data_IF_184973041424
#
_entry.id   IF_184973041424
#
_cell.length_a   1.000
_cell.length_b   1.000
_cell.length_c   1.000
_cell.angle_alpha   90.00
_cell.angle_beta   90.00
_cell.angle_gamma   90.00
#
_symmetry.space_group_name_H-M   'P 1'
#
loop_
_entity.id
_entity.type
_entity.pdbx_description
1 polymer ?
#
# COMPACT_ATOMS: atom_id res chain seq x y z
N UNK A 1 7.38 -7.07 80.70
CA UNK A 1 6.98 -5.90 80.03
C UNK A 1 6.98 -6.02 78.00
N UNK A 2 5.82 -6.50 77.60
CA UNK A 2 4.69 -6.44 76.60
C UNK A 2 5.97 -6.76 75.30
N UNK A 3 5.50 -7.82 75.23
CA UNK A 3 5.44 -8.51 73.15
C UNK A 3 4.55 -7.39 72.86
N UNK A 4 4.98 -6.65 71.58
CA UNK A 4 3.64 -6.39 70.20
C UNK A 4 4.07 -7.38 69.51
N UNK A 5 3.14 -7.83 69.16
CA UNK A 5 1.94 -8.15 68.25
C UNK A 5 2.51 -7.91 66.83
N UNK A 6 3.03 -9.08 65.79
CA UNK A 6 2.86 -8.08 64.72
C UNK A 6 1.48 -8.62 63.71
N UNK A 7 0.77 -7.62 63.64
CA UNK A 7 -0.70 -7.67 62.88
C UNK A 7 -0.68 -7.70 61.60
N UNK A 8 -0.80 -9.30 61.33
CA UNK A 8 -1.43 -9.66 60.14
C UNK A 8 -2.43 -9.54 59.30
N UNK A 9 -2.08 -8.53 58.30
CA UNK A 9 -3.18 -8.06 57.60
C UNK A 9 -3.75 -9.52 56.50
N UNK A 10 -4.60 -9.62 56.22
CA UNK A 10 -5.57 -10.71 55.52
C UNK A 10 -5.40 -10.31 54.07
N UNK A 11 -5.09 -10.32 53.47
CA UNK A 11 -5.04 -9.56 51.45
C UNK A 11 -5.15 -10.49 50.18
N UNK A 12 -5.20 -11.98 50.56
CA UNK A 12 -5.29 -12.10 49.47
C UNK A 12 -6.84 -12.42 48.28
N UNK A 13 -8.68 -12.57 49.20
CA UNK A 13 -9.69 -12.44 48.36
C UNK A 13 -10.27 -11.20 48.14
N UNK A 14 -9.79 -10.04 48.99
CA UNK A 14 -10.43 -8.88 48.75
C UNK A 14 -9.81 -7.76 47.65
N UNK A 15 -8.26 -8.62 46.89
CA UNK A 15 -7.71 -7.89 46.03
C UNK A 15 -8.04 -8.54 44.74
N UNK A 16 -8.64 -9.95 44.76
CA UNK A 16 -9.27 -10.34 43.35
C UNK A 16 -10.74 -10.03 43.20
N UNK A 17 -11.60 -9.72 44.08
CA UNK A 17 -12.36 -9.08 44.23
C UNK A 17 -12.39 -7.74 43.61
N UNK A 18 -11.82 -7.20 44.50
CA UNK A 18 -11.54 -5.84 43.91
C UNK A 18 -11.12 -5.73 41.94
N UNK A 19 -10.52 -6.94 41.71
CA UNK A 19 -10.15 -6.44 40.38
C UNK A 19 -11.20 -6.93 39.51
N UNK A 20 -11.64 -7.77 40.19
CA UNK A 20 -13.16 -8.74 39.21
C UNK A 20 -14.16 -7.30 39.04
N UNK A 21 -14.63 -6.61 40.17
CA UNK A 21 -15.22 -5.59 40.37
C UNK A 21 -14.91 -4.71 39.22
N UNK A 22 -13.92 -3.99 39.32
CA UNK A 22 -13.53 -3.02 38.21
C UNK A 22 -13.50 -3.32 36.55
N UNK A 23 -12.90 -4.80 36.59
CA UNK A 23 -13.36 -5.31 35.17
C UNK A 23 -15.16 -5.06 34.73
N UNK A 24 -15.75 -5.45 35.77
CA UNK A 24 -17.48 -5.28 35.47
C UNK A 24 -17.71 -4.19 35.31
N UNK A 25 -17.44 -3.22 35.91
CA UNK A 25 -17.27 -1.37 35.81
C UNK A 25 -16.64 -0.88 34.74
N UNK A 26 -15.58 -1.72 33.89
CA UNK A 26 -14.90 -1.01 32.79
C UNK A 26 -15.88 -1.64 31.74
N UNK A 27 -16.62 -3.08 31.80
CA UNK A 27 -17.77 -3.03 30.84
C UNK A 27 -18.70 -2.52 30.21
N UNK A 28 -19.14 -2.36 31.71
CA UNK A 28 -20.64 -1.60 31.78
C UNK A 28 -19.94 -0.33 31.49
N UNK A 29 -19.35 0.64 31.26
CA UNK A 29 -18.68 2.13 30.72
C UNK A 29 -18.40 1.97 29.28
N UNK A 30 -17.96 0.66 28.59
CA UNK A 30 -17.78 0.20 27.38
C UNK A 30 -19.44 -0.21 26.95
N UNK A 31 -19.89 -0.37 27.28
CA UNK A 31 -21.49 -0.87 26.81
C UNK A 31 -21.73 -0.06 26.74
N UNK A 32 -22.06 0.89 27.61
CA UNK A 32 -22.97 2.12 27.36
C UNK A 32 -22.52 3.45 26.99
N UNK A 33 -21.10 3.53 26.63
CA UNK A 33 -20.67 4.48 25.42
C UNK A 33 -20.46 3.45 23.87
N UNK A 34 -21.23 2.63 24.10
CA UNK A 34 -20.97 1.82 22.38
C UNK A 34 -23.16 2.24 22.36
N UNK A 35 -23.95 2.08 23.18
CA UNK A 35 -25.36 2.55 22.85
C UNK A 35 -25.45 3.85 22.78
N UNK A 36 -24.96 5.06 23.25
CA UNK A 36 -24.68 6.60 23.46
C UNK A 36 -24.29 6.63 21.99
N UNK A 37 -23.35 5.92 21.52
CA UNK A 37 -22.68 6.44 19.99
C UNK A 37 -23.89 5.82 18.62
N UNK A 38 -24.65 4.69 19.15
CA UNK A 38 -25.78 3.79 18.35
C UNK A 38 -26.75 5.14 18.30
N UNK A 39 -27.16 5.96 19.57
CA UNK A 39 -27.92 6.68 19.53
C UNK A 39 -27.62 7.88 18.65
N UNK A 40 -26.56 8.37 18.82
CA UNK A 40 -25.49 9.43 17.90
C UNK A 40 -25.44 9.36 16.47
N UNK A 41 -25.99 7.79 16.22
CA UNK A 41 -25.78 7.38 14.49
C UNK A 41 -27.09 7.03 14.17
N UNK A 42 -28.07 7.29 14.74
CA UNK A 42 -29.24 6.51 14.88
C UNK A 42 -30.30 7.46 14.19
N UNK A 43 -30.17 9.26 14.26
CA UNK A 43 -31.30 10.10 14.06
C UNK A 43 -30.73 11.13 12.91
N UNK A 44 -31.25 10.82 11.80
CA UNK A 44 -30.78 11.43 10.49
C UNK A 44 -31.11 10.48 8.79
N UNK A 45 -31.67 9.50 8.98
CA UNK A 45 -32.34 9.32 7.58
C UNK A 45 -33.42 8.19 7.99
N UNK A 46 -34.51 8.65 8.26
CA UNK A 46 -35.95 8.34 7.67
C UNK A 46 -36.84 9.33 7.90
N UNK A 47 -36.97 10.32 6.75
CA UNK A 47 -38.05 11.22 6.46
C UNK A 47 -37.72 11.41 4.64
N UNK A 48 -38.62 11.99 3.89
CA UNK A 48 -38.32 11.74 2.63
C UNK A 48 -38.41 10.59 1.87
N UNK A 49 -39.10 9.55 1.66
CA UNK A 49 -40.04 9.40 0.58
C UNK A 49 -41.16 8.82 0.46
N UNK A 50 -42.22 9.55 0.29
CA UNK A 50 -43.29 8.60 -0.05
C UNK A 50 -44.11 10.64 -0.56
N UNK A 51 -44.48 10.25 -2.06
CA UNK A 51 -45.58 11.29 -2.87
C UNK A 51 -45.53 10.78 -4.00
N UNK A 52 -46.27 10.05 -4.76
CA UNK A 52 -46.95 9.76 -5.77
C UNK A 52 -48.28 10.83 -5.96
N UNK A 53 -48.89 11.18 -7.12
CA UNK A 53 -49.24 10.42 -8.08
C UNK A 53 -49.34 10.78 -9.60
N UNK A 54 -49.43 10.03 -10.43
CA UNK A 54 -50.35 10.07 -11.95
C UNK A 54 -49.26 10.38 -13.15
N UNK A 55 -49.34 9.60 -14.12
CA UNK A 55 -50.16 8.90 -14.83
C UNK A 55 -49.61 8.01 -16.21
N UNK A 56 -50.43 6.86 -16.45
CA UNK A 56 -50.16 6.32 -17.72
C UNK A 56 -49.20 5.96 -18.46
N UNK A 57 -48.65 5.17 -19.07
CA UNK A 57 -49.89 4.80 -20.04
C UNK A 57 -49.09 3.34 -20.73
N UNK A 58 -49.85 1.70 -20.85
CA UNK A 58 -49.94 0.65 -21.83
C UNK A 58 -48.50 -0.28 -21.67
N UNK A 59 -48.78 -1.25 -20.62
CA UNK A 59 -49.37 -2.59 -21.45
C UNK A 59 -49.11 -2.87 -22.85
N UNK A 60 -48.20 -4.19 -23.16
CA UNK A 60 -48.43 -5.35 -23.06
C UNK A 60 -47.15 -6.51 -23.17
N UNK A 61 -46.42 -7.28 -22.53
CA UNK A 61 -46.75 -8.80 -22.31
C UNK A 61 -46.14 -9.62 -23.43
N UNK A 62 -45.11 -9.96 -23.74
CA UNK A 62 -44.96 -11.41 -23.55
C UNK A 62 -44.81 -12.24 -24.81
N UNK A 63 -44.26 -13.09 -24.88
CA UNK A 63 -43.60 -14.23 -25.34
C UNK A 63 -42.96 -14.69 -26.80
N UNK A 64 -41.73 -15.17 -27.15
CA UNK A 64 -41.20 -15.33 -27.71
C UNK A 64 -42.00 -16.52 -28.96
N UNK A 65 -41.18 -17.32 -30.00
CA UNK A 65 -41.37 -18.46 -30.55
C UNK A 65 -40.63 -18.26 -32.24
N UNK A 66 -39.17 -18.68 -31.90
CA UNK A 66 -39.15 -19.87 -32.95
C UNK A 66 -39.10 -20.27 -34.04
N UNK A 67 -38.35 -19.97 -35.20
CA UNK A 67 -38.48 -20.84 -36.63
C UNK A 67 -39.13 -20.09 -37.77
N UNK A 68 -38.17 -19.76 -39.14
CA UNK A 68 -38.45 -20.43 -39.91
C UNK A 68 -37.48 -20.48 -41.45
N UNK A 69 -36.72 -21.35 -41.54
CA UNK A 69 -35.88 -21.47 -43.05
C UNK A 69 -36.92 -20.41 -44.47
N UNK A 70 -36.06 -19.43 -44.92
CA UNK A 70 -36.66 -19.91 -46.68
C UNK A 70 -35.29 -19.67 -47.82
N UNK A 71 -35.47 -20.49 -48.25
CA UNK A 71 -34.71 -20.62 -49.33
C UNK A 71 -35.16 -20.69 -50.77
N UNK A 72 -34.56 -19.89 -51.60
CA UNK A 72 -35.12 -19.23 -53.14
C UNK A 72 -34.01 -18.84 -53.14
N UNK A 73 -33.46 -19.37 -54.67
CA UNK A 73 -33.39 -19.62 -56.01
C UNK A 73 -32.96 -18.66 -56.97
N UNK A 74 -32.00 -18.37 -57.33
CA UNK A 74 -31.51 -17.54 -58.38
C UNK A 74 -31.88 -18.20 -59.63
N UNK A 75 -31.89 -17.86 -61.27
CA UNK A 75 -30.51 -17.40 -61.86
C UNK A 75 -30.37 -16.20 -62.67
N UNK A 76 -29.21 -15.64 -63.44
CA UNK A 76 -28.78 -15.48 -64.18
C UNK A 76 -28.41 -14.22 -64.64
N UNK A 77 -26.99 -14.19 -64.82
CA UNK A 77 -26.35 -13.47 -66.17
C UNK A 77 -24.87 -13.37 -66.22
N UNK A 78 -24.29 -13.84 -67.66
CA UNK A 78 -23.35 -14.00 -67.62
C UNK A 78 -21.98 -12.86 -67.96
N UNK A 79 -20.94 -12.52 -67.35
CA UNK A 79 -19.74 -12.39 -68.61
C UNK A 79 -18.28 -12.62 -67.12
N UNK A 80 -17.12 -13.14 -67.86
CA UNK A 80 -15.41 -13.14 -67.66
C UNK A 80 -15.17 -13.94 -67.04
N UNK A 81 -14.00 -14.64 -68.12
CA UNK A 81 -13.35 -15.47 -67.78
C UNK A 81 -11.98 -15.15 -67.11
N UNK A 82 -11.29 -16.57 -67.41
CA UNK A 82 -9.81 -16.63 -66.44
C UNK A 82 -9.24 -16.64 -64.95
N UNK A 83 -9.10 -17.71 -64.56
CA UNK A 83 -7.88 -18.61 -64.66
C UNK A 83 -8.03 -19.31 -63.12
N UNK A 84 -7.50 -20.87 -63.25
CA UNK A 84 -7.18 -21.84 -62.38
C UNK A 84 -6.60 -21.55 -61.59
N UNK A 85 -7.11 -22.14 -59.95
CA UNK A 85 -5.98 -23.17 -59.44
C UNK A 85 -4.96 -22.02 -58.62
N UNK A 86 -4.71 -22.00 -57.35
CA UNK A 86 -4.64 -22.90 -56.20
C UNK A 86 -4.85 -21.97 -55.20
N UNK A 87 -5.68 -22.64 -54.11
CA UNK A 87 -5.89 -22.57 -52.52
C UNK A 87 -4.88 -22.43 -52.25
N UNK A 88 -4.14 -21.49 -51.44
CA UNK A 88 -3.76 -21.90 -50.05
C UNK A 88 -5.09 -20.89 -48.60
N UNK A 89 -5.90 -21.13 -48.30
CA UNK A 89 -6.45 -20.65 -46.86
C UNK A 89 -5.52 -19.83 -45.89
N UNK A 90 -6.18 -18.72 -45.84
CA UNK A 90 -5.63 -18.10 -44.41
C UNK A 90 -5.11 -18.39 -43.20
N UNK A 91 -4.52 -18.48 -42.54
CA UNK A 91 -3.25 -18.73 -41.75
C UNK A 91 -3.89 -17.56 -40.97
N UNK A 92 -5.13 -18.48 -39.73
CA UNK A 92 -5.42 -17.69 -38.43
C UNK A 92 -4.79 -17.76 -37.67
N UNK A 93 -4.22 -16.59 -36.69
CA UNK A 93 -3.15 -16.37 -35.64
C UNK A 93 -3.75 -17.93 -34.50
N UNK A 94 -2.80 -18.24 -34.32
CA UNK A 94 -2.20 -19.65 -33.39
C UNK A 94 -2.74 -18.40 -31.90
N UNK A 95 -3.44 -18.67 -31.15
CA UNK A 95 -4.24 -18.69 -30.48
C UNK A 95 -3.18 -19.36 -29.07
N UNK A 96 -2.39 -18.57 -28.75
CA UNK A 96 -1.26 -19.35 -27.66
C UNK A 96 -1.93 -19.23 -26.56
N UNK A 97 -2.58 -20.55 -26.10
CA UNK A 97 -2.50 -21.39 -24.65
C UNK A 97 -1.99 -20.65 -23.61
N UNK A 98 -2.75 -19.93 -22.71
CA UNK A 98 -2.80 -19.32 -21.77
C UNK A 98 -2.67 -20.31 -20.57
N UNK A 99 -2.49 -21.35 -21.03
CA UNK A 99 -2.68 -22.30 -19.79
C UNK A 99 -0.73 -22.59 -19.69
N UNK A 100 0.00 -22.87 -20.25
CA UNK A 100 1.55 -22.55 -19.70
C UNK A 100 2.08 -21.86 -18.79
N UNK A 101 1.01 -21.13 -18.15
CA UNK A 101 2.05 -20.13 -17.46
C UNK A 101 1.34 -20.17 -15.85
N UNK A 102 0.34 -21.55 -15.18
CA UNK A 102 0.51 -21.17 -14.32
C UNK A 102 1.54 -22.71 -13.95
N UNK A 103 2.50 -23.64 -14.34
CA UNK A 103 3.31 -24.40 -13.83
C UNK A 103 4.41 -24.05 -13.44
N UNK A 104 5.11 -22.94 -13.58
CA UNK A 104 6.07 -21.96 -12.94
C UNK A 104 6.21 -21.30 -11.38
N UNK A 105 4.86 -21.09 -11.27
CA UNK A 105 4.30 -20.51 -10.09
C UNK A 105 4.74 -21.75 -8.83
N UNK A 106 4.63 -23.12 -9.24
CA UNK A 106 4.85 -24.02 -8.35
C UNK A 106 6.16 -24.51 -7.94
N UNK A 107 6.70 -23.64 -7.88
CA UNK A 107 8.17 -24.05 -7.83
C UNK A 107 9.19 -23.76 -6.72
N UNK A 108 8.24 -23.61 -5.58
CA UNK A 108 8.87 -22.95 -4.47
C UNK A 108 8.40 -23.27 -3.01
N UNK A 109 7.69 -24.67 -3.13
CA UNK A 109 7.81 -25.75 -2.22
C UNK A 109 9.02 -25.81 -1.43
N UNK A 110 9.91 -24.97 -0.81
CA UNK A 110 11.09 -25.52 -0.53
C UNK A 110 10.92 -25.64 1.08
N UNK A 111 11.33 -26.80 1.66
CA UNK A 111 11.23 -26.80 3.27
C UNK A 111 11.70 -25.36 4.30
N UNK A 112 10.32 -25.55 5.01
CA UNK A 112 10.54 -24.20 5.47
C UNK A 112 11.41 -24.41 6.76
N UNK A 113 12.77 -24.03 7.04
CA UNK A 113 13.29 -23.69 8.26
C UNK A 113 12.93 -22.39 8.04
N UNK A 114 12.90 -21.78 9.57
CA UNK A 114 12.71 -20.48 10.10
C UNK A 114 14.05 -20.23 9.85
N UNK A 115 15.59 -20.56 10.11
CA UNK A 115 16.84 -20.63 9.94
C UNK A 115 17.18 -19.70 8.52
N UNK A 116 16.67 -20.54 7.67
CA UNK A 116 17.02 -20.68 6.39
C UNK A 116 16.45 -19.35 5.42
N UNK A 117 14.62 -19.22 5.99
CA UNK A 117 14.29 -17.75 5.65
C UNK A 117 15.34 -17.02 6.47
N UNK A 118 15.38 -16.60 7.22
CA UNK A 118 15.99 -15.68 8.05
C UNK A 118 17.17 -15.55 7.67
N UNK A 119 18.22 -16.36 7.34
CA UNK A 119 19.34 -16.65 6.63
C UNK A 119 19.12 -15.85 5.13
N UNK A 120 18.17 -16.27 4.18
CA UNK A 120 17.58 -15.63 3.28
C UNK A 120 17.78 -14.31 3.00
N UNK A 121 17.27 -13.66 3.99
CA UNK A 121 16.73 -12.10 4.08
C UNK A 121 17.84 -11.56 4.67
N UNK A 122 18.69 -12.22 5.58
CA UNK A 122 20.00 -11.82 5.95
C UNK A 122 21.24 -11.43 5.48
N UNK A 123 21.37 -12.32 4.25
CA UNK A 123 22.12 -12.47 3.40
C UNK A 123 22.45 -12.20 2.12
N UNK A 124 21.22 -12.72 1.35
CA UNK A 124 20.82 -12.56 -0.20
C UNK A 124 21.33 -11.32 -1.09
N UNK A 125 21.28 -10.23 0.09
CA UNK A 125 21.66 -8.61 -1.20
C UNK A 125 22.82 -8.13 -0.73
N UNK A 126 23.37 -7.91 -1.76
CA UNK A 126 24.54 -6.93 -1.98
C UNK A 126 24.53 -5.49 -1.00
N UNK A 127 23.32 -5.14 -1.01
CA UNK A 127 23.43 -4.08 0.32
C UNK A 127 23.67 -4.57 1.35
N UNK A 128 23.44 -5.79 2.11
CA UNK A 128 23.69 -6.38 3.31
C UNK A 128 25.06 -6.34 3.88
N UNK A 129 25.15 -6.17 2.91
CA UNK A 129 27.32 -5.36 3.65
C UNK A 129 27.32 -4.54 4.64
N UNK A 130 26.09 -3.44 4.26
CA UNK A 130 26.31 -2.09 4.69
C UNK A 130 25.68 -3.17 6.37
N UNK A 131 25.30 -3.78 6.82
CA UNK A 131 25.43 -3.62 7.91
C UNK A 131 26.57 -4.28 8.92
N UNK A 132 27.45 -4.25 8.43
CA UNK A 132 28.92 -4.12 9.02
C UNK A 132 29.24 -3.09 9.52
N UNK A 133 28.30 -1.79 8.84
CA UNK A 133 29.17 -1.00 9.53
C UNK A 133 28.72 -0.45 11.27
N UNK A 134 27.55 -1.42 11.75
CA UNK A 134 26.86 -1.09 12.67
C UNK A 134 28.03 -1.19 14.42
N UNK A 135 28.50 -2.34 14.42
CA UNK A 135 29.73 -2.21 14.91
C UNK A 135 30.90 -1.23 14.49
N UNK A 136 31.15 -1.07 13.47
CA UNK A 136 31.86 0.45 13.44
C UNK A 136 31.51 1.68 14.07
N UNK A 137 30.28 1.91 14.03
CA UNK A 137 29.69 3.33 13.95
C UNK A 137 29.44 2.83 15.91
N UNK A 138 29.41 1.60 16.71
CA UNK A 138 29.80 1.81 17.86
C UNK A 138 30.74 2.04 18.21
N UNK A 139 31.87 1.62 17.77
CA UNK A 139 33.74 2.24 17.90
C UNK A 139 34.18 3.15 17.66
N UNK A 140 33.45 3.79 16.46
CA UNK A 140 33.51 5.58 16.20
C UNK A 140 33.36 6.29 17.03
N UNK A 141 31.61 6.25 17.97
CA UNK A 141 31.31 6.66 19.29
C UNK A 141 32.33 6.99 20.14
N UNK A 142 32.70 5.25 20.76
CA UNK A 142 33.19 5.03 21.58
C UNK A 142 34.64 5.70 21.61
N UNK A 143 36.03 5.88 20.59
CA UNK A 143 36.77 6.47 20.08
C UNK A 143 36.82 7.95 19.25
N UNK A 144 35.61 8.46 19.55
CA UNK A 144 35.75 9.70 19.21
C UNK A 144 35.72 9.89 17.62
N UNK A 145 35.68 9.33 16.77
CA UNK A 145 36.40 9.85 15.61
C UNK A 145 35.45 10.96 14.80
N UNK A 146 34.64 11.87 15.17
CA UNK A 146 34.32 12.70 14.86
C UNK A 146 32.60 13.02 14.19
N UNK A 147 32.00 13.46 14.53
CA UNK A 147 30.30 13.86 14.46
C UNK A 147 30.43 13.44 12.77
N UNK A 148 31.10 13.36 11.66
CA UNK A 148 30.63 12.56 10.31
C UNK A 148 31.05 11.81 10.05
N UNK A 149 32.33 11.11 10.51
CA UNK A 149 31.88 9.44 10.75
C UNK A 149 31.26 9.08 11.17
N UNK A 150 30.82 9.57 12.60
CA UNK A 150 29.50 9.19 13.33
C UNK A 150 28.38 8.67 12.47
N UNK A 151 27.89 9.99 11.94
CA UNK A 151 26.97 10.21 11.55
C UNK A 151 26.81 9.00 9.83
N UNK A 152 27.70 9.52 8.98
CA UNK A 152 28.05 7.95 7.64
C UNK A 152 27.96 6.45 7.97
N UNK A 153 28.58 6.07 9.12
CA UNK A 153 28.93 4.75 9.41
C UNK A 153 27.36 4.55 10.56
N UNK A 154 26.41 5.29 11.32
CA UNK A 154 25.10 5.76 11.34
C UNK A 154 24.32 5.02 10.59
N UNK A 155 24.29 5.92 9.33
CA UNK A 155 23.47 6.56 8.43
C UNK A 155 23.82 4.97 6.98
N UNK A 156 24.60 4.62 6.68
CA UNK A 156 24.84 3.64 5.76
C UNK A 156 24.08 2.28 6.20
N UNK A 157 23.74 1.60 7.39
CA UNK A 157 23.06 0.73 7.73
C UNK A 157 22.14 0.48 7.51
N UNK A 158 21.22 2.33 7.98
CA UNK A 158 20.02 1.96 7.50
C UNK A 158 19.37 1.70 6.22
N UNK A 159 20.40 1.71 4.88
CA UNK A 159 19.97 1.47 3.73
C UNK A 159 19.36 0.26 3.11
N UNK A 160 20.22 -0.91 4.13
CA UNK A 160 19.43 -2.75 3.57
C UNK A 160 18.64 -2.53 4.75
N UNK A 161 18.60 -2.13 5.91
CA UNK A 161 17.47 -2.36 7.29
C UNK A 161 16.06 -1.63 6.38
N UNK A 162 16.49 -0.87 5.43
CA UNK A 162 14.85 -0.40 4.77
C UNK A 162 14.56 -1.04 3.83
N UNK A 163 15.23 -1.29 2.89
CA UNK A 163 14.99 -2.63 1.93
C UNK A 163 14.37 -3.91 2.75
N UNK A 164 15.23 -4.48 3.38
CA UNK A 164 14.61 -5.37 3.78
C UNK A 164 13.12 -5.20 4.53
N UNK A 165 12.91 -4.62 5.38
CA UNK A 165 11.86 -3.65 5.82
C UNK A 165 10.32 -3.80 4.78
N UNK A 166 10.89 -3.23 4.10
CA UNK A 166 9.82 -2.95 2.67
C UNK A 166 9.52 -4.57 1.95
N UNK A 167 10.66 -5.32 1.79
CA UNK A 167 11.10 -6.31 0.99
C UNK A 167 9.79 -7.64 2.09
N UNK A 168 9.65 -7.62 3.29
CA UNK A 168 8.71 -8.54 4.20
C UNK A 168 7.71 -7.63 4.46
N UNK A 169 7.36 -6.75 4.16
CA UNK A 169 5.98 -6.27 4.12
C UNK A 169 5.54 -6.21 2.72
N UNK A 170 6.00 -6.26 1.94
CA UNK A 170 5.49 -6.15 0.86
C UNK A 170 4.62 -8.24 0.32
N UNK A 171 6.34 -9.16 0.56
CA UNK A 171 5.69 -10.62 1.12
C UNK A 171 4.43 -10.34 2.35
N UNK A 172 4.26 -9.99 3.17
CA UNK A 172 3.52 -9.74 4.07
C UNK A 172 1.99 -9.11 3.44
N UNK A 173 2.11 -8.03 2.89
CA UNK A 173 0.89 -7.55 2.31
C UNK A 173 0.32 -8.94 1.08
N UNK A 174 0.95 -9.74 0.39
CA UNK A 174 0.58 -10.65 -0.39
C UNK A 174 0.18 -11.71 0.14
N UNK A 175 0.18 -11.97 1.28
CA UNK A 175 -0.53 -12.71 1.94
C UNK A 175 -1.91 -12.25 3.02
N UNK A 176 -2.53 -10.79 2.46
CA UNK A 176 -3.26 -10.34 3.09
C UNK A 176 -4.25 -9.97 1.64
N UNK A 177 -5.56 -9.04 2.36
CA UNK A 177 -6.44 -8.93 1.41
C UNK A 177 -6.03 -7.56 0.58
N UNK A 178 -6.27 -7.15 -0.67
CA UNK A 178 -5.49 -5.90 -1.41
C UNK A 178 -6.03 -4.84 -0.52
N UNK A 179 -7.12 -4.71 0.71
CA UNK A 179 -6.95 -3.57 1.05
C UNK A 179 -6.00 -2.83 2.59
N UNK A 180 -6.37 -4.57 3.39
CA UNK A 180 -4.97 -4.32 4.30
C UNK A 180 -3.45 -4.60 3.60
N UNK A 181 -3.37 -5.17 2.43
CA UNK A 181 -1.73 -5.31 2.07
C UNK A 181 -1.98 -3.60 1.45
N UNK A 182 -2.74 -2.77 1.11
CA UNK A 182 -2.83 -1.45 0.25
C UNK A 182 -2.31 -0.71 1.78
N UNK A 183 -2.62 -0.70 3.12
CA UNK A 183 -2.67 0.13 4.08
C UNK A 183 -1.08 -0.73 4.70
N UNK A 184 -0.89 -1.79 4.44
CA UNK A 184 0.84 -2.55 5.35
C UNK A 184 1.61 -1.52 4.29
N UNK A 185 0.93 -1.52 2.67
CA UNK A 185 2.63 -0.91 2.08
C UNK A 185 2.51 0.58 2.33
N UNK A 186 1.87 1.30 2.23
CA UNK A 186 1.26 2.61 2.30
C UNK A 186 2.01 2.86 4.04
N UNK A 187 2.30 2.59 4.98
CA UNK A 187 2.44 2.41 6.55
C UNK A 187 4.02 1.70 6.47
N UNK A 188 4.18 0.58 6.46
CA UNK A 188 5.56 0.39 6.55
C UNK A 188 6.54 0.02 5.15
N UNK A 189 5.80 0.38 4.58
CA UNK A 189 6.91 0.78 3.06
C UNK A 189 7.48 1.76 3.38
N UNK A 190 6.95 3.25 3.79
CA UNK A 190 7.52 4.12 4.39
C UNK A 190 8.17 4.46 5.92
N UNK A 191 8.15 3.67 6.73
CA UNK A 191 8.22 3.12 7.92
C UNK A 191 9.52 3.77 8.46
N UNK A 192 10.72 3.60 7.64
CA UNK A 192 11.89 4.29 7.78
C UNK A 192 11.91 5.57 8.19
N UNK A 193 11.33 5.87 7.03
CA UNK A 193 11.59 7.53 6.78
C UNK A 193 10.42 8.58 8.34
N UNK A 194 9.13 7.79 8.81
CA UNK A 194 8.65 8.12 9.61
C UNK A 194 9.49 8.08 11.17
N UNK A 195 10.12 6.75 11.22
CA UNK A 195 11.03 6.93 12.61
C UNK A 195 12.10 7.66 12.54
N UNK A 196 12.78 7.96 11.68
CA UNK A 196 14.17 8.89 11.43
C UNK A 196 13.49 10.32 11.41
N UNK A 197 12.37 10.91 11.09
CA UNK A 197 11.94 12.10 10.95
C UNK A 197 11.34 11.73 12.88
N UNK A 198 11.03 10.97 13.26
CA UNK A 198 10.20 11.40 14.88
C UNK A 198 11.05 11.75 15.67
N UNK A 199 12.54 10.83 15.76
CA UNK A 199 13.59 11.13 16.69
C UNK A 199 14.05 12.24 16.27
N UNK A 200 14.29 12.97 14.80
CA UNK A 200 14.75 14.35 14.60
C UNK A 200 13.48 14.72 15.11
N UNK A 201 12.54 15.07 14.76
CA UNK A 201 11.24 15.95 15.86
C UNK A 201 11.94 15.71 17.38
N UNK A 202 11.78 14.39 18.00
CA UNK A 202 12.50 14.98 19.37
C UNK A 202 13.20 15.34 19.53
N UNK A 203 14.85 15.40 18.83
CA UNK A 203 15.62 16.16 18.84
C UNK A 203 15.21 17.77 18.33
N UNK A 204 14.32 18.59 18.18
CA UNK A 204 14.00 19.21 17.77
C UNK A 204 14.60 19.73 16.57
N UNK A 205 14.85 19.09 16.17
CA UNK A 205 15.27 18.92 13.82
C UNK A 205 14.05 19.22 12.86
N UNK A 206 13.31 20.05 13.44
CA UNK A 206 12.34 20.84 12.54
C UNK A 206 12.89 20.90 10.72
N UNK A 207 13.78 21.70 10.91
CA UNK A 207 14.24 21.82 9.33
C UNK A 207 14.65 20.39 8.66
N UNK A 208 15.47 19.55 9.34
CA UNK A 208 16.22 18.61 9.15
C UNK A 208 14.30 17.72 8.57
N UNK A 209 13.57 17.28 9.50
CA UNK A 209 12.58 17.09 8.91
C UNK A 209 11.74 16.91 7.46
N UNK A 210 11.39 18.57 7.95
CA UNK A 210 10.67 19.30 6.30
C UNK A 210 11.49 19.31 5.53
N UNK A 211 13.02 19.15 5.64
CA UNK A 211 14.18 18.74 4.03
C UNK A 211 13.85 17.12 3.74
N UNK A 212 13.38 16.90 4.41
CA UNK A 212 13.86 15.16 4.40
C UNK A 212 12.37 14.29 3.55
N UNK A 213 11.11 15.16 4.30
CA UNK A 213 9.93 14.64 3.71
C UNK A 213 10.20 15.51 2.10
N UNK A 214 10.49 16.24 2.17
CA UNK A 214 10.66 17.27 0.34
C UNK A 214 11.52 16.59 -0.46
N UNK A 215 12.39 15.78 0.48
CA UNK A 215 13.67 15.50 -0.36
C UNK A 215 13.09 14.14 -0.81
N UNK A 216 12.37 13.33 -0.34
CA UNK A 216 11.65 11.77 -0.58
C UNK A 216 10.71 11.81 -1.29
N UNK A 217 9.48 13.18 -1.47
CA UNK A 217 8.82 13.32 -2.55
C UNK A 217 9.77 13.08 -3.63
N UNK A 218 10.65 14.45 -3.88
CA UNK A 218 11.62 14.51 -4.68
C UNK A 218 12.40 13.60 -5.65
N UNK A 219 12.78 12.52 -4.45
CA UNK A 219 14.10 11.56 -4.56
C UNK A 219 12.88 10.51 -5.61
N UNK A 220 11.70 10.29 -5.44
CA UNK A 220 10.63 9.15 -5.89
C UNK A 220 10.34 9.77 -7.41
N UNK A 221 10.17 11.05 -7.62
CA UNK A 221 9.25 11.59 -8.60
C UNK A 221 10.89 11.68 -9.85
N UNK A 222 12.22 12.42 -9.60
CA UNK A 222 13.21 12.79 -10.52
C UNK A 222 14.16 11.36 -10.05
N UNK A 223 14.50 11.09 -9.07
CA UNK A 223 16.03 10.28 -9.25
C UNK A 223 15.16 8.88 -9.43
N UNK A 224 14.68 8.36 -8.77
CA UNK A 224 13.80 6.94 -8.66
C UNK A 224 13.58 6.74 -10.10
N UNK A 225 12.29 7.72 -10.64
CA UNK A 225 12.15 7.55 -11.76
C UNK A 225 13.10 7.78 -13.19
N UNK A 226 13.67 8.66 -13.02
CA UNK A 226 14.96 9.24 -14.06
C UNK A 226 15.90 7.57 -14.28
N UNK A 227 16.29 7.50 -13.22
CA UNK A 227 17.10 5.57 -12.99
C UNK A 227 16.50 4.85 -14.07
N UNK A 228 15.21 4.94 -13.20
CA UNK A 228 14.20 3.39 -13.97
C UNK A 228 13.96 3.74 -15.49
N UNK A 229 13.76 5.39 -16.05
CA UNK A 229 13.91 4.95 -17.59
C UNK A 229 15.26 5.39 -17.86
N UNK A 230 16.47 5.49 -17.57
CA UNK A 230 17.27 5.28 -17.83
C UNK A 230 17.72 3.57 -18.20
N UNK A 231 17.81 3.23 -16.63
CA UNK A 231 17.85 1.80 -16.69
C UNK A 231 17.36 1.06 -17.65
N UNK A 232 15.42 1.22 -17.74
CA UNK A 232 14.55 0.57 -18.63
C UNK A 232 15.33 1.05 -20.51
N UNK A 233 15.70 2.06 -20.55
CA UNK A 233 16.17 2.43 -21.74
C UNK A 233 17.36 1.80 -22.43
N UNK A 234 17.84 1.69 -21.09
CA UNK A 234 19.63 0.98 -21.92
C UNK A 234 18.99 -0.59 -22.78
N UNK A 235 18.23 -1.03 -21.73
CA UNK A 235 17.51 -2.26 -22.53
C UNK A 235 16.69 -2.42 -23.69
N UNK A 236 15.70 -1.77 -23.39
CA UNK A 236 14.32 -1.33 -24.14
C UNK A 236 14.55 0.24 -25.09
N UNK A 237 13.89 0.33 -26.35
CA UNK A 237 13.82 1.34 -27.12
C UNK A 237 12.68 1.79 -26.43
N UNK A 238 11.74 1.64 -26.41
CA UNK A 238 10.70 2.15 -26.10
C UNK A 238 9.39 0.95 -24.84
N UNK A 239 9.48 1.87 -23.92
CA UNK A 239 8.55 1.77 -22.45
C UNK A 239 7.20 1.42 -22.98
N UNK A 240 6.11 0.66 -22.42
CA UNK A 240 5.32 0.54 -22.27
C UNK A 240 4.85 0.83 -21.18
N UNK A 241 3.34 1.89 -20.61
CA UNK A 241 2.84 2.07 -19.33
C UNK A 241 1.70 2.51 -19.61
N UNK A 242 1.02 1.42 -18.81
CA UNK A 242 -0.64 2.17 -18.40
C UNK A 242 -0.94 3.61 -18.56
N UNK A 243 -1.42 4.18 -19.46
CA UNK A 243 -1.39 5.54 -19.87
C UNK A 243 -2.51 5.90 -18.58
N UNK A 244 -3.82 5.22 -18.40
CA UNK A 244 -4.81 5.93 -17.51
C UNK A 244 -3.99 5.93 -16.18
N UNK A 245 -3.56 4.89 -15.64
CA UNK A 245 -2.37 4.31 -14.56
C UNK A 245 -2.24 5.96 -14.21
N UNK A 246 -0.87 6.33 -15.20
CA UNK A 246 0.13 7.12 -14.75
C UNK A 246 -0.73 8.19 -14.90
N UNK A 247 -1.70 8.78 -14.95
CA UNK A 247 -2.28 9.76 -15.34
C UNK A 247 -3.02 9.93 -14.15
N UNK A 248 -3.94 8.92 -13.21
CA UNK A 248 -4.62 8.86 -12.18
C UNK A 248 -3.22 9.32 -11.20
N UNK A 249 -2.26 8.74 -11.21
CA UNK A 249 -1.55 8.92 -10.10
C UNK A 249 -0.16 10.11 -10.05
N UNK A 250 -0.31 10.63 -11.25
CA UNK A 250 0.51 12.17 -11.50
C UNK A 250 -0.31 12.82 -11.45
N UNK A 251 -2.16 13.15 -11.40
CA UNK A 251 -3.37 14.38 -10.79
C UNK A 251 -3.12 14.26 -9.41
N UNK A 252 -2.99 12.52 -8.70
CA UNK A 252 -3.26 12.87 -7.43
C UNK A 252 -1.95 13.13 -6.87
N UNK A 253 -0.76 13.29 -7.24
CA UNK A 253 0.38 13.29 -6.68
C UNK A 253 0.71 14.98 -7.02
N UNK A 254 0.16 15.80 -8.18
CA UNK A 254 0.03 17.15 -8.56
C UNK A 254 -0.58 17.58 -7.46
N UNK A 255 -2.27 17.33 -6.85
CA UNK A 255 -3.17 17.74 -6.01
C UNK A 255 -2.27 17.61 -4.15
N UNK A 256 -1.74 16.20 -4.05
CA UNK A 256 -0.84 16.16 -2.81
C UNK A 256 0.29 17.50 -3.09
N UNK A 257 0.97 17.80 -3.16
CA UNK A 257 2.52 18.39 -3.66
C UNK A 257 1.08 20.29 -3.36
N UNK A 258 0.56 20.36 -4.23
CA UNK A 258 0.04 21.48 -4.27
C UNK A 258 -0.83 21.66 -2.92
N UNK A 259 -1.36 21.29 -2.77
CA UNK A 259 -1.80 21.25 -1.38
C UNK A 259 -1.27 20.74 0.29
N UNK A 260 0.27 20.10 0.00
CA UNK A 260 1.37 20.63 0.83
C UNK A 260 1.92 21.63 0.87
N UNK A 261 1.91 22.37 -0.42
CA UNK A 261 2.64 23.63 -0.46
C UNK A 261 1.81 24.98 -0.12
N UNK A 262 0.39 25.02 0.08
CA UNK A 262 -0.46 26.29 0.15
C UNK A 262 -0.26 26.70 1.58
N UNK A 263 0.25 26.45 2.59
CA UNK A 263 0.84 26.55 3.71
C UNK A 263 2.18 27.85 3.75
N UNK A 264 2.96 26.88 2.87
CA UNK A 264 4.01 27.65 2.61
C UNK A 264 4.36 28.67 1.95
N UNK A 265 3.29 29.01 0.72
CA UNK A 265 3.38 30.15 -0.21
C UNK A 265 2.70 30.73 0.52
N UNK A 266 1.52 30.47 1.41
CA UNK A 266 0.87 31.99 2.36
C UNK A 266 1.45 32.29 2.89
N UNK A 267 2.96 31.59 3.78
CA UNK A 267 3.43 32.23 4.69
C UNK A 267 4.65 33.61 4.10
N UNK A 268 4.75 32.55 2.92
CA UNK A 268 5.82 33.71 1.99
C UNK A 268 5.37 34.56 1.59
N UNK A 269 4.07 34.91 0.88
CA UNK A 269 3.39 36.12 0.58
C UNK A 269 3.15 37.08 2.16
N UNK A 270 2.69 36.42 2.96
CA UNK A 270 2.98 37.10 4.38
C UNK A 270 4.14 37.70 4.99
N UNK A 271 5.15 37.19 4.81
CA UNK A 271 6.27 38.27 5.29
C UNK A 271 6.83 38.98 3.98
N UNK A 272 6.81 38.84 2.86
CA UNK A 272 7.00 40.06 2.44
C UNK A 272 5.56 41.37 2.11
N UNK A 273 4.41 41.48 2.71
CA UNK A 273 3.93 42.52 3.05
C UNK A 273 4.22 42.77 4.61
N UNK A 274 5.02 42.60 5.65
CA UNK A 274 5.48 42.79 6.26
C UNK A 274 6.99 43.58 6.38
N UNK A 275 7.31 43.78 4.92
CA UNK A 275 8.66 44.55 4.76
C UNK A 275 8.53 45.51 3.94
#
# INVERSE_FOLDING_TARGET
>A
MRKSQLMMMPGGKEKSKYLSDKHRQMLERFQSLAEKSRELTGDGKSEMLEEGPSSSSKKDEVLGTTRRREKSTQPGERAGGESHLDEEMGAKPKEKNQTASWKDKNKQERSFGLQSSVQDIMLTSYLNGLIILIPFAMMAKDHDWGDAWLFFLSLLPICPLAERLGHVTEQLASYTNPTVGGLLNATFGNMTEIIVSFYALKAGKLRIVQLSLMGSVLSNMLLVLGCAFVAGGMKHKVQHFNRQGVNISAALLLLAVTSLSIPSVLNATHSQMEK
#
